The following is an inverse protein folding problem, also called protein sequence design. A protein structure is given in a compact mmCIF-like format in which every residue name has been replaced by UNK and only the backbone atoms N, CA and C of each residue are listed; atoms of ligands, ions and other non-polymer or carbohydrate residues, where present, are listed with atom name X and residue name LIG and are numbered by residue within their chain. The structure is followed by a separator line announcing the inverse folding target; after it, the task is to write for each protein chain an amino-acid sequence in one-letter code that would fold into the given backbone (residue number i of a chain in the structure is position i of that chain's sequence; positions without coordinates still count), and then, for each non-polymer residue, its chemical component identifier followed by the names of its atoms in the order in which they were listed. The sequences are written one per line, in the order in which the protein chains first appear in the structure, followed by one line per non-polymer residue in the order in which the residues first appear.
data_IF_748160441838
#
_entry.id   IF_748160441838
#
_cell.length_a   1.000
_cell.length_b   1.000
_cell.length_c   1.000
_cell.angle_alpha   90.00
_cell.angle_beta   90.00
_cell.angle_gamma   90.00
#
_symmetry.space_group_name_H-M   'P 1'
#
loop_
_entity.id
_entity.type
_entity.pdbx_description
1 polymer ?
#
# COMPACT_ATOMS: atom_id res chain seq x y z
N UNK A 1 12.35 -4.06 45.93
CA UNK A 1 12.22 -5.36 45.74
C UNK A 1 11.12 -5.83 44.68
N UNK A 2 10.38 -5.64 43.75
CA UNK A 2 9.34 -5.96 42.43
C UNK A 2 10.10 -6.98 41.43
N UNK A 3 9.77 -8.42 41.40
CA UNK A 3 10.24 -8.88 40.08
C UNK A 3 8.95 -8.30 39.04
N UNK A 4 10.05 -8.05 38.19
CA UNK A 4 8.69 -7.80 36.41
C UNK A 4 8.88 -9.27 35.79
N UNK A 5 7.87 -9.64 35.76
CA UNK A 5 7.39 -11.00 35.22
C UNK A 5 6.91 -10.34 33.54
N UNK A 6 7.77 -11.17 32.33
CA UNK A 6 7.59 -10.92 31.22
C UNK A 6 6.30 -12.34 30.98
N UNK A 7 5.44 -11.26 29.98
CA UNK A 7 4.66 -12.17 29.66
C UNK A 7 4.98 -12.42 27.98
N UNK A 8 5.84 -13.14 27.41
CA UNK A 8 5.74 -13.85 25.74
C UNK A 8 4.59 -14.47 25.42
N UNK A 9 3.67 -13.90 24.29
CA UNK A 9 2.81 -14.13 23.66
C UNK A 9 3.26 -15.20 22.29
N UNK A 10 2.86 -16.23 22.48
CA UNK A 10 2.81 -16.95 21.58
C UNK A 10 1.44 -17.31 20.42
N UNK A 11 1.92 -16.54 19.40
CA UNK A 11 0.55 -16.65 18.50
C UNK A 11 0.09 -18.20 17.86
N UNK A 12 -0.20 -19.34 18.30
CA UNK A 12 -0.49 -20.39 17.68
C UNK A 12 -1.36 -20.56 16.60
N UNK A 13 -1.49 -20.17 15.82
CA UNK A 13 -2.64 -20.77 14.77
C UNK A 13 -2.75 -22.23 14.70
N UNK A 14 -4.02 -21.74 15.60
CA UNK A 14 -5.04 -23.19 15.01
C UNK A 14 -5.92 -23.45 13.34
N UNK A 15 -5.02 -24.16 12.58
CA UNK A 15 -5.38 -24.70 11.35
C UNK A 15 -6.64 -25.68 11.60
N UNK A 16 -7.65 -25.38 11.31
CA UNK A 16 -9.41 -26.55 11.48
C UNK A 16 -9.60 -26.78 10.05
N UNK A 17 -8.94 -28.21 10.49
CA UNK A 17 -8.85 -29.30 8.83
C UNK A 17 -10.16 -29.45 8.70
N UNK A 18 -10.71 -29.04 7.74
CA UNK A 18 -12.63 -30.06 7.36
C UNK A 18 -12.06 -30.60 6.55
N UNK A 19 -12.41 -32.60 6.70
CA UNK A 19 -12.05 -33.48 6.21
C UNK A 19 -13.41 -33.53 5.87
N UNK A 20 -13.58 -33.38 4.43
CA UNK A 20 -14.78 -34.18 3.67
C UNK A 20 -14.89 -34.75 2.53
N UNK A 21 -15.45 -36.43 3.18
CA UNK A 21 -15.31 -37.31 2.83
C UNK A 21 -16.42 -37.66 1.36
N UNK A 22 -15.26 -37.41 0.51
CA UNK A 22 -16.12 -37.57 -0.96
C UNK A 22 -16.11 -39.14 -1.99
N UNK A 23 -17.66 -39.35 -1.59
CA UNK A 23 -17.52 -40.67 -2.13
C UNK A 23 -17.28 -40.63 -3.67
N UNK A 24 -15.98 -41.57 -4.61
CA UNK A 24 -15.33 -41.61 -5.29
C UNK A 24 -16.68 -42.77 -6.45
N UNK A 25 -17.75 -41.88 -7.46
CA UNK A 25 -17.60 -42.68 -8.19
C UNK A 25 -16.83 -42.83 -9.58
N UNK A 26 -16.42 -44.14 -9.75
CA UNK A 26 -15.96 -44.35 -10.69
C UNK A 26 -16.33 -44.62 -11.88
N UNK A 27 -16.22 -43.42 -12.62
CA UNK A 27 -16.24 -43.47 -14.04
C UNK A 27 -15.46 -43.41 -14.95
N UNK A 28 -15.08 -44.70 -15.31
CA UNK A 28 -14.19 -45.46 -16.56
C UNK A 28 -13.61 -44.17 -17.51
N UNK A 29 -12.84 -43.49 -17.47
CA UNK A 29 -12.56 -42.05 -18.04
C UNK A 29 -11.50 -42.46 -18.95
N UNK A 30 -11.34 -42.56 -20.83
CA UNK A 30 -10.14 -42.74 -21.39
C UNK A 30 -9.02 -42.01 -20.32
N UNK A 31 -7.79 -42.34 -20.47
CA UNK A 31 -6.65 -42.48 -20.18
C UNK A 31 -5.75 -41.33 -21.25
N UNK A 32 -6.41 -40.54 -21.15
CA UNK A 32 -5.39 -39.03 -21.85
C UNK A 32 -4.65 -38.36 -20.16
N UNK A 33 -3.27 -38.77 -20.72
CA UNK A 33 -2.47 -38.50 -19.51
C UNK A 33 -3.02 -36.95 -19.83
N UNK A 34 -3.04 -36.51 -18.09
CA UNK A 34 -3.03 -35.19 -17.75
C UNK A 34 -1.86 -33.86 -18.39
N UNK A 35 -1.63 -33.39 -18.59
CA UNK A 35 -0.72 -32.34 -19.30
C UNK A 35 0.02 -31.98 -18.00
N UNK A 36 1.12 -32.38 -17.79
CA UNK A 36 1.98 -31.11 -16.74
C UNK A 36 1.76 -29.80 -16.94
N UNK A 37 1.20 -29.36 -15.63
CA UNK A 37 1.48 -27.87 -16.14
C UNK A 37 2.56 -27.08 -16.10
N UNK A 38 2.48 -26.35 -17.11
CA UNK A 38 3.61 -25.60 -17.64
C UNK A 38 3.38 -23.71 -18.00
N UNK A 39 4.01 -22.73 -17.22
CA UNK A 39 3.87 -21.63 -18.03
C UNK A 39 5.14 -21.43 -19.12
N UNK A 40 4.16 -21.00 -20.08
CA UNK A 40 5.10 -20.38 -21.28
C UNK A 40 5.69 -18.78 -21.66
N UNK A 41 4.70 -17.97 -21.52
CA UNK A 41 4.31 -16.63 -21.64
C UNK A 41 4.08 -15.35 -20.20
N UNK A 42 4.60 -14.99 -20.25
CA UNK A 42 3.62 -13.33 -19.46
C UNK A 42 3.75 -12.27 -20.28
N UNK A 43 2.27 -11.57 -20.33
CA UNK A 43 2.24 -10.38 -21.37
C UNK A 43 2.61 -9.53 -21.01
N UNK A 44 2.88 -9.35 -19.66
CA UNK A 44 4.12 -7.69 -19.14
C UNK A 44 5.31 -8.31 -18.31
N UNK A 45 6.03 -7.82 -18.27
CA UNK A 45 7.68 -7.92 -17.33
C UNK A 45 7.72 -6.51 -16.55
N UNK A 46 6.93 -5.53 -16.37
CA UNK A 46 7.56 -4.50 -15.75
C UNK A 46 6.30 -3.44 -15.40
N UNK A 47 6.34 -2.77 -14.62
CA UNK A 47 4.80 -1.86 -13.76
C UNK A 47 5.24 -1.17 -12.60
N UNK A 48 3.97 -0.35 -12.35
CA UNK A 48 3.96 0.41 -11.60
C UNK A 48 4.67 0.27 -10.10
N UNK A 49 4.71 0.93 -8.73
CA UNK A 49 5.23 0.38 -7.42
C UNK A 49 4.31 -0.10 -6.90
N UNK A 50 2.52 0.84 -6.91
CA UNK A 50 1.03 0.57 -6.79
C UNK A 50 0.53 -0.42 -7.24
N UNK A 51 1.32 -1.28 -8.25
CA UNK A 51 0.44 -2.31 -8.93
C UNK A 51 -1.02 -2.09 -9.28
N UNK A 52 -1.58 -2.90 -9.32
CA UNK A 52 -3.17 -2.85 -9.73
C UNK A 52 -2.87 -3.27 -11.65
N UNK A 53 -1.93 -3.20 -12.13
CA UNK A 53 -2.22 -4.02 -13.85
C UNK A 53 -2.50 -5.67 -13.55
N UNK A 54 -3.21 -5.60 -14.85
CA UNK A 54 -4.03 -7.63 -14.96
C UNK A 54 -2.83 -7.94 -15.61
N UNK A 55 -2.39 -8.83 -15.57
CA UNK A 55 -1.14 -9.46 -16.81
C UNK A 55 -1.68 -10.94 -16.91
N UNK A 56 -1.84 -10.90 -18.05
CA UNK A 56 -1.76 -12.34 -18.66
C UNK A 56 -1.04 -13.49 -18.70
N UNK A 57 -0.57 -14.51 -17.96
CA UNK A 57 0.29 -15.90 -17.85
C UNK A 57 -0.57 -16.85 -18.80
N UNK A 58 -0.03 -17.60 -20.06
CA UNK A 58 0.27 -18.61 -20.86
C UNK A 58 0.68 -19.75 -20.48
N UNK A 59 -0.15 -21.22 -21.13
CA UNK A 59 1.05 -22.28 -20.54
C UNK A 59 0.23 -23.30 -21.11
N UNK A 60 0.41 -24.43 -20.32
CA UNK A 60 -0.57 -25.99 -20.39
C UNK A 60 -1.14 -26.22 -19.17
N UNK A 61 -2.17 -26.59 -19.35
CA UNK A 61 -2.55 -27.04 -18.05
C UNK A 61 -2.69 -26.11 -16.58
N UNK A 62 -2.78 -24.71 -16.77
CA UNK A 62 -2.95 -23.76 -15.63
C UNK A 62 -4.06 -24.02 -15.04
N UNK A 63 -5.23 -24.56 -14.80
CA UNK A 63 -6.80 -25.26 -14.21
C UNK A 63 -6.42 -25.42 -13.05
N UNK A 64 -4.97 -26.17 -13.16
CA UNK A 64 -4.57 -26.67 -11.53
C UNK A 64 -3.70 -25.64 -10.91
N UNK A 65 -3.68 -24.27 -11.54
CA UNK A 65 -2.92 -22.97 -10.86
C UNK A 65 -3.64 -22.48 -9.07
N UNK A 66 -3.59 -22.38 -8.30
CA UNK A 66 -3.94 -21.94 -7.02
C UNK A 66 -3.59 -20.89 -6.60
N UNK A 67 -2.33 -20.23 -6.69
CA UNK A 67 -2.13 -18.93 -6.70
C UNK A 67 -1.08 -18.58 -7.93
N UNK A 68 -0.66 -17.22 -7.32
CA UNK A 68 0.65 -16.38 -8.47
C UNK A 68 0.96 -15.50 -7.08
N UNK A 69 2.30 -15.89 -7.31
CA UNK A 69 2.91 -14.76 -6.54
C UNK A 69 4.19 -13.17 -7.06
N UNK A 70 4.64 -12.42 -6.45
CA UNK A 70 5.78 -11.54 -7.38
C UNK A 70 6.38 -11.29 -6.19
N UNK A 71 8.20 -12.32 -6.15
CA UNK A 71 8.70 -11.78 -5.12
C UNK A 71 7.97 -12.69 -3.28
N UNK A 72 7.20 -13.32 -3.85
CA UNK A 72 6.35 -13.70 -3.07
C UNK A 72 5.13 -13.30 -1.58
N UNK A 73 4.79 -11.97 -2.50
CA UNK A 73 3.72 -11.24 -2.23
C UNK A 73 2.47 -11.65 -3.18
N UNK A 74 1.44 -12.30 -2.39
CA UNK A 74 0.44 -12.82 -3.09
C UNK A 74 -0.10 -11.60 -4.30
N UNK A 75 -0.85 -12.23 -5.81
CA UNK A 75 -1.56 -11.20 -6.61
C UNK A 75 -2.61 -11.50 -6.46
N UNK A 76 -3.12 -10.59 -6.32
CA UNK A 76 -5.50 -10.66 -6.27
C UNK A 76 -5.82 -10.96 -7.96
N UNK A 77 -6.81 -11.04 -7.65
CA UNK A 77 -8.40 -11.68 -8.82
C UNK A 77 -7.55 -12.99 -9.92
N UNK A 78 -6.78 -13.73 -9.18
CA UNK A 78 -6.34 -14.71 -10.33
C UNK A 78 -7.06 -15.36 -10.69
N UNK A 79 -7.45 -15.16 -12.03
CA UNK A 79 -8.87 -16.06 -12.72
C UNK A 79 -8.41 -16.79 -13.66
N UNK A 80 -8.48 -17.73 -14.15
CA UNK A 80 -8.31 -18.86 -15.01
C UNK A 80 -9.60 -18.93 -15.99
N UNK A 81 -9.20 -18.45 -17.12
CA UNK A 81 -9.86 -18.47 -18.45
C UNK A 81 -9.75 -20.04 -18.89
N UNK A 82 -9.05 -20.38 -19.06
CA UNK A 82 -9.27 -22.31 -19.76
C UNK A 82 -7.62 -22.87 -19.17
N UNK A 83 -7.14 -24.09 -19.36
CA UNK A 83 -6.28 -24.85 -19.53
C UNK A 83 -5.25 -24.17 -19.83
N UNK A 84 -5.25 -23.04 -20.57
CA UNK A 84 -3.90 -22.77 -21.50
C UNK A 84 -3.72 -21.22 -20.34
N UNK A 85 -4.49 -20.65 -20.02
CA UNK A 85 -4.46 -18.67 -20.15
C UNK A 85 -5.40 -18.76 -18.31
N UNK A 86 -4.55 -17.73 -17.75
CA UNK A 86 -4.87 -17.06 -16.51
C UNK A 86 -4.88 -15.81 -16.78
N UNK A 87 -5.11 -14.92 -15.88
CA UNK A 87 -4.81 -13.45 -15.58
C UNK A 87 -4.37 -12.77 -14.02
N UNK A 88 -3.72 -12.48 -13.30
CA UNK A 88 -3.56 -12.13 -12.41
C UNK A 88 -3.34 -10.45 -12.05
N UNK A 89 -4.36 -10.06 -11.08
CA UNK A 89 -3.79 -8.46 -10.51
C UNK A 89 -2.07 -8.41 -9.71
N UNK A 90 -1.33 -7.48 -10.45
CA UNK A 90 0.06 -8.01 -10.02
C UNK A 90 -0.19 -6.69 -8.26
N UNK A 91 0.30 -7.31 -7.15
CA UNK A 91 0.01 -6.84 -5.78
C UNK A 91 1.31 -5.33 -6.04
N UNK A 92 0.88 -4.35 -5.16
CA UNK A 92 2.23 -3.43 -5.00
C UNK A 92 3.63 -3.85 -4.60
N UNK A 93 4.61 -3.33 -5.04
CA UNK A 93 5.59 -3.39 -4.85
C UNK A 93 6.18 -3.21 -2.82
N UNK A 94 7.16 -4.49 -2.27
CA UNK A 94 7.18 -4.21 -1.11
C UNK A 94 7.53 -2.89 -0.66
N UNK A 95 6.87 -2.48 0.49
CA UNK A 95 7.30 -0.93 0.68
C UNK A 95 7.89 0.28 -0.42
N UNK A 96 6.77 -0.09 -1.69
CA UNK A 96 7.06 0.79 -2.77
C UNK A 96 8.12 1.01 -3.14
N UNK A 97 9.28 0.26 -3.16
CA UNK A 97 10.78 0.42 -3.58
C UNK A 97 10.76 -0.56 -5.01
N UNK A 98 11.35 0.36 -5.72
CA UNK A 98 11.83 -0.60 -7.28
C UNK A 98 13.07 -1.54 -6.95
N UNK A 99 12.17 -2.92 -7.79
CA UNK A 99 13.01 -4.04 -7.25
C UNK A 99 12.77 -4.65 -8.51
N UNK A 100 13.53 -6.12 -8.87
CA UNK A 100 13.06 -6.71 -10.05
C UNK A 100 12.64 -8.54 -9.07
N UNK A 101 11.59 -8.67 -9.18
CA UNK A 101 11.08 -9.80 -8.57
C UNK A 101 10.84 -11.16 -9.59
N UNK A 102 11.20 -12.27 -8.56
CA UNK A 102 10.51 -13.77 -9.77
C UNK A 102 8.50 -13.50 -9.64
N UNK A 103 8.32 -13.61 -10.70
CA UNK A 103 6.73 -14.47 -10.61
C UNK A 103 6.74 -16.17 -10.30
N UNK A 104 5.70 -16.31 -9.31
CA UNK A 104 5.73 -17.63 -9.25
C UNK A 104 4.46 -18.31 -9.23
N UNK A 105 4.13 -19.45 -10.01
CA UNK A 105 2.87 -19.94 -10.31
C UNK A 105 2.46 -21.12 -9.85
N UNK A 106 1.80 -21.18 -8.42
CA UNK A 106 2.22 -22.26 -7.74
C UNK A 106 0.53 -23.27 -8.18
N UNK A 107 0.65 -24.32 -8.03
CA UNK A 107 -0.60 -25.79 -8.37
C UNK A 107 -0.31 -25.98 -6.65
N UNK A 108 -1.26 -25.69 -5.85
CA UNK A 108 -1.28 -26.02 -4.22
C UNK A 108 -0.02 -25.73 -3.60
N UNK A 109 0.89 -26.82 -3.15
CA UNK A 109 2.55 -26.17 -2.75
C UNK A 109 3.36 -26.68 -3.93
N UNK A 110 3.35 -26.97 -5.03
CA UNK A 110 4.04 -27.11 -6.36
C UNK A 110 4.01 -25.83 -7.29
N UNK A 111 5.78 -25.49 -7.17
CA UNK A 111 6.08 -24.63 -8.18
C UNK A 111 5.92 -24.89 -9.88
N UNK A 112 5.05 -24.59 -10.66
CA UNK A 112 4.63 -24.76 -12.08
C UNK A 112 5.85 -24.33 -12.77
N UNK A 113 6.48 -25.61 -13.58
CA UNK A 113 7.39 -25.28 -14.40
C UNK A 113 7.14 -24.08 -15.05
N UNK A 114 8.48 -23.14 -15.77
CA UNK A 114 8.09 -22.40 -16.47
C UNK A 114 9.11 -22.47 -17.73
N UNK A 115 9.57 -22.22 -18.85
CA UNK A 115 10.26 -22.50 -20.36
C UNK A 115 11.23 -21.60 -20.54
N UNK A 116 11.27 -20.56 -19.34
CA UNK A 116 12.09 -19.42 -19.17
C UNK A 116 11.74 -18.57 -17.68
N UNK A 117 13.30 -17.94 -17.10
CA UNK A 117 12.66 -17.01 -16.13
C UNK A 117 12.08 -16.22 -16.28
N UNK A 118 10.74 -16.22 -14.93
CA UNK A 118 9.91 -14.76 -15.15
C UNK A 118 9.83 -14.17 -14.24
N UNK A 119 10.54 -12.89 -14.58
CA UNK A 119 10.85 -11.54 -13.65
C UNK A 119 9.93 -10.71 -14.03
N UNK A 120 9.40 -9.81 -12.53
CA UNK A 120 8.48 -8.59 -12.98
C UNK A 120 9.58 -7.92 -12.50
N UNK A 121 9.61 -6.33 -12.67
CA UNK A 121 10.15 -5.39 -12.47
C UNK A 121 9.44 -4.30 -12.19
N UNK A 122 9.73 -3.65 -10.85
CA UNK A 122 8.50 -2.54 -10.39
C UNK A 122 9.13 -1.09 -10.61
N UNK A 123 8.87 -0.36 -11.01
CA UNK A 123 9.53 0.86 -11.50
C UNK A 123 8.30 2.03 -10.91
N UNK A 124 9.37 3.11 -10.62
CA UNK A 124 8.77 4.62 -9.82
C UNK A 124 8.10 5.57 -11.38
N UNK A 125 7.13 5.07 -11.78
CA UNK A 125 6.51 5.77 -13.21
C UNK A 125 5.73 6.65 -13.12
N UNK A 126 4.85 6.74 -12.10
CA UNK A 126 3.52 7.27 -12.13
C UNK A 126 3.99 8.68 -10.74
N UNK A 127 3.50 9.70 -10.71
CA UNK A 127 3.24 10.57 -9.99
C UNK A 127 2.82 9.77 -7.93
N UNK A 128 2.01 8.41 -8.09
CA UNK A 128 1.59 8.19 -7.02
C UNK A 128 3.48 7.24 -6.63
N UNK A 129 3.87 6.16 -7.53
CA UNK A 129 5.16 5.84 -7.77
C UNK A 129 5.81 6.63 -6.84
N UNK A 130 6.34 7.96 -6.98
CA UNK A 130 7.54 8.52 -6.64
C UNK A 130 6.95 9.52 -5.12
N UNK A 131 5.52 9.21 -4.87
CA UNK A 131 5.46 9.83 -3.66
C UNK A 131 5.24 8.39 -2.26
N UNK A 132 5.23 7.45 -3.05
CA UNK A 132 5.38 6.28 -2.09
C UNK A 132 6.47 5.84 -1.71
N UNK A 133 7.26 5.83 -2.69
CA UNK A 133 8.59 5.12 -2.96
C UNK A 133 9.20 6.56 -1.82
N UNK A 134 9.20 7.85 -1.94
CA UNK A 134 9.90 8.94 -0.78
C UNK A 134 9.35 8.48 0.32
N UNK A 135 8.30 8.42 0.54
CA UNK A 135 7.33 8.18 1.61
C UNK A 135 7.98 6.97 2.81
N UNK A 136 7.75 5.90 2.14
CA UNK A 136 8.71 4.24 2.70
C UNK A 136 10.23 4.30 2.54
N UNK A 137 10.78 5.52 1.89
CA UNK A 137 12.18 5.47 1.86
C UNK A 137 12.59 6.60 3.07
N UNK A 138 11.63 7.29 3.61
CA UNK A 138 12.05 8.06 4.63
C UNK A 138 11.19 8.71 5.60
N UNK A 139 10.38 7.60 5.92
CA UNK A 139 9.34 8.04 7.17
C UNK A 139 10.27 7.85 8.59
N UNK A 140 11.84 6.75 8.79
CA UNK A 140 12.26 6.73 9.75
C UNK A 140 13.45 7.95 9.72
N UNK A 141 14.26 7.68 8.11
CA UNK A 141 15.14 8.17 7.91
C UNK A 141 15.28 9.51 7.03
N UNK A 142 14.79 10.58 7.78
CA UNK A 142 14.33 11.90 7.81
C UNK A 142 15.44 13.04 6.94
N UNK A 143 15.00 13.30 5.42
CA UNK A 143 15.45 14.04 4.33
C UNK A 143 15.84 15.32 5.25
N UNK A 144 16.82 15.24 6.11
CA UNK A 144 16.67 16.55 6.93
C UNK A 144 17.45 17.59 6.13
N UNK A 145 18.78 16.84 5.10
CA UNK A 145 19.56 17.64 4.49
C UNK A 145 18.61 18.34 3.07
N UNK A 146 17.78 18.19 2.94
CA UNK A 146 17.00 19.16 1.85
C UNK A 146 16.15 19.45 2.36
N UNK A 147 15.41 19.23 2.85
CA UNK A 147 14.36 20.24 3.32
C UNK A 147 13.84 20.53 5.39
N UNK A 148 14.41 20.13 5.91
CA UNK A 148 15.62 19.91 7.34
C UNK A 148 14.42 19.68 8.03
N UNK A 149 14.59 19.48 9.55
CA UNK A 149 13.59 19.12 10.37
C UNK A 149 12.51 19.69 11.47
N UNK A 150 11.57 20.04 11.38
CA UNK A 150 10.50 20.80 11.79
C UNK A 150 9.84 20.57 13.22
N UNK A 151 10.31 18.89 13.53
CA UNK A 151 9.95 18.86 14.90
C UNK A 151 10.23 20.02 16.22
N UNK A 152 11.22 20.44 16.07
CA UNK A 152 11.99 21.43 17.17
C UNK A 152 11.05 23.06 17.08
N UNK A 153 10.07 23.32 16.16
CA UNK A 153 9.39 24.14 16.08
C UNK A 153 7.86 23.73 15.46
N UNK A 154 7.75 22.66 15.83
CA UNK A 154 5.84 22.02 16.24
C UNK A 154 5.77 20.48 15.61
N UNK A 155 6.77 20.06 14.84
CA UNK A 155 6.15 18.94 14.41
C UNK A 155 6.86 18.46 13.02
N UNK A 156 6.84 17.63 12.54
CA UNK A 156 7.65 17.48 11.13
C UNK A 156 6.34 17.02 10.34
N UNK A 157 5.37 16.50 10.78
CA UNK A 157 4.10 15.76 9.99
C UNK A 157 3.61 16.59 8.79
N UNK A 158 3.34 18.04 8.40
CA UNK A 158 3.06 18.60 7.38
C UNK A 158 4.32 18.94 6.17
N UNK A 159 5.74 19.01 6.69
CA UNK A 159 6.93 19.22 6.17
C UNK A 159 6.93 17.44 5.62
N UNK A 160 6.89 16.50 5.92
CA UNK A 160 7.32 15.28 5.41
C UNK A 160 5.95 14.80 3.86
N UNK A 161 4.75 15.03 4.74
CA UNK A 161 3.82 15.44 3.98
C UNK A 161 4.13 16.49 2.54
N UNK A 162 4.27 17.38 2.51
CA UNK A 162 4.56 18.70 1.76
C UNK A 162 5.66 18.02 0.34
N UNK A 163 6.96 17.31 0.97
CA UNK A 163 7.93 16.67 0.62
C UNK A 163 7.13 15.80 -0.47
N UNK A 164 6.73 14.58 0.20
CA UNK A 164 5.74 13.93 -0.26
C UNK A 164 5.13 13.87 -1.58
N UNK A 165 4.30 14.75 -2.11
CA UNK A 165 3.43 16.01 -2.59
C UNK A 165 4.31 16.48 -3.79
N UNK A 166 5.64 17.28 -3.49
CA UNK A 166 6.80 17.41 -4.18
C UNK A 166 7.03 16.34 -5.52
N UNK A 167 7.58 15.36 -4.34
CA UNK A 167 7.83 13.82 -4.94
C UNK A 167 6.89 13.44 -6.07
N UNK A 168 5.29 13.55 -5.88
CA UNK A 168 4.30 13.36 -6.76
C UNK A 168 4.34 14.27 -7.93
N UNK A 169 4.93 15.55 -7.94
CA UNK A 169 5.00 16.05 -9.38
C UNK A 169 4.20 17.58 -8.81
N UNK A 170 4.32 17.87 -7.53
CA UNK A 170 3.13 18.96 -7.31
C UNK A 170 4.67 20.33 -7.44
N UNK A 171 4.14 21.53 -7.91
CA UNK A 171 5.20 22.32 -7.96
C UNK A 171 5.14 23.70 -6.79
N UNK A 172 6.15 23.77 -5.83
CA UNK A 172 6.42 25.03 -5.05
C UNK A 172 5.55 26.44 -5.56
N UNK A 173 5.00 27.23 -4.64
CA UNK A 173 4.52 28.66 -5.44
C UNK A 173 4.69 29.51 -4.41
N UNK A 174 4.44 30.09 -4.20
CA UNK A 174 4.51 31.81 -3.33
C UNK A 174 3.88 31.07 -1.98
N UNK A 175 2.59 30.44 -1.94
CA UNK A 175 2.22 30.21 -0.74
C UNK A 175 2.62 28.43 -0.05
N UNK A 176 3.11 27.97 -0.81
CA UNK A 176 3.68 26.72 -0.72
C UNK A 176 4.90 26.33 -0.98
N UNK A 177 5.90 26.36 0.20
CA UNK A 177 7.19 26.22 -0.54
C UNK A 177 8.00 26.08 0.96
N UNK A 178 9.30 25.56 0.62
CA UNK A 178 10.46 24.90 1.62
C UNK A 178 11.66 24.99 0.76
N UNK A 179 12.72 25.98 1.07
CA UNK A 179 13.95 26.35 0.46
C UNK A 179 14.95 26.33 1.62
N UNK A 180 15.91 26.12 1.23
CA UNK A 180 17.52 25.92 2.06
C UNK A 180 17.54 24.81 3.48
N UNK A 181 17.12 23.74 2.95
CA UNK A 181 16.66 23.01 4.45
C UNK A 181 15.70 23.38 5.35
N UNK A 182 15.10 23.97 5.21
CA UNK A 182 13.51 24.98 6.04
C UNK A 182 14.63 26.10 6.31
N UNK A 183 15.34 26.89 5.95
CA UNK A 183 15.25 28.22 6.66
C UNK A 183 14.62 29.12 6.05
N UNK A 184 13.98 29.19 4.57
CA UNK A 184 13.00 29.69 4.30
C UNK A 184 11.56 28.90 4.13
N UNK A 185 10.89 28.64 5.08
CA UNK A 185 9.36 27.85 4.51
C UNK A 185 8.36 28.88 4.88
N UNK A 186 7.01 28.28 4.17
CA UNK A 186 5.79 28.94 4.46
C UNK A 186 5.02 28.02 5.58
N UNK A 187 3.90 28.53 5.66
CA UNK A 187 3.26 27.68 7.05
C UNK A 187 2.54 26.67 5.90
N UNK A 188 1.78 26.96 4.88
CA UNK A 188 1.12 25.74 4.15
C UNK A 188 1.61 24.72 4.02
N UNK A 189 3.42 24.66 4.28
CA UNK A 189 4.14 23.95 3.63
C UNK A 189 4.23 22.65 4.77
N UNK A 190 4.76 23.76 6.20
CA UNK A 190 5.08 22.75 7.62
C UNK A 190 4.12 23.04 8.91
N UNK A 191 2.99 23.51 8.63
CA UNK A 191 1.67 23.32 9.77
C UNK A 191 0.54 23.19 8.80
N UNK A 192 -0.15 22.21 9.76
CA UNK A 192 -1.27 21.61 9.40
C UNK A 192 -2.70 22.22 9.42
N UNK A 193 -2.93 23.34 9.90
CA UNK A 193 -4.05 24.14 9.84
C UNK A 193 -4.13 25.13 8.65
N UNK A 194 -2.53 25.31 8.47
CA UNK A 194 -2.03 26.40 7.07
C UNK A 194 -2.26 25.34 6.01
N UNK A 195 -1.72 24.37 5.99
CA UNK A 195 -2.10 22.91 4.89
C UNK A 195 -3.23 23.22 4.45
N UNK A 196 -4.27 22.39 5.52
CA UNK A 196 -5.46 22.50 5.31
C UNK A 196 -6.50 23.47 4.67
N UNK A 197 -5.68 24.92 4.82
CA UNK A 197 -6.28 26.43 4.45
C UNK A 197 -5.86 26.74 3.05
N UNK A 198 -4.86 26.39 2.59
CA UNK A 198 -4.42 26.30 1.02
C UNK A 198 -5.21 25.27 0.68
N UNK A 199 -5.14 23.82 0.63
CA UNK A 199 -5.80 22.99 -0.17
C UNK A 199 -7.50 23.30 -0.36
N UNK A 200 -7.70 24.03 0.76
CA UNK A 200 -9.44 24.62 0.59
C UNK A 200 -9.55 25.39 -0.16
N UNK A 201 -8.46 26.70 -0.10
CA UNK A 201 -8.29 28.09 -0.95
C UNK A 201 -7.54 27.83 -2.65
N UNK A 202 -7.40 26.46 -3.00
CA UNK A 202 -6.51 26.32 -4.34
C UNK A 202 -7.19 24.90 -5.09
N UNK A 203 -8.89 25.07 -5.32
CA UNK A 203 -9.49 24.20 -5.82
C UNK A 203 -8.67 23.71 -7.13
N UNK A 204 -7.78 24.27 -8.34
CA UNK A 204 -7.08 24.06 -9.17
C UNK A 204 -6.05 22.71 -9.02
N UNK A 205 -5.67 22.47 -7.53
CA UNK A 205 -4.93 21.44 -7.53
C UNK A 205 -5.63 20.29 -7.25
N UNK A 206 -7.01 20.03 -7.64
CA UNK A 206 -8.18 18.81 -7.99
C UNK A 206 -7.97 18.25 -6.59
N UNK A 207 -7.35 18.73 -5.55
CA UNK A 207 -7.78 17.76 -4.13
C UNK A 207 -9.22 17.82 -3.49
N UNK A 208 -10.15 16.76 -3.16
CA UNK A 208 -11.02 16.75 -2.95
C UNK A 208 -11.08 16.03 -1.37
N UNK A 209 -12.30 16.63 -0.07
CA UNK A 209 -12.04 16.84 0.97
C UNK A 209 -13.28 15.22 0.98
N UNK A 210 -13.11 14.02 1.46
CA UNK A 210 -14.15 13.12 1.51
C UNK A 210 -13.74 13.10 3.67
N UNK A 211 -15.15 12.59 3.77
CA UNK A 211 -15.17 12.04 5.28
C UNK A 211 -14.35 10.90 5.77
N UNK A 212 -14.39 10.66 6.94
CA UNK A 212 -14.26 9.41 7.84
C UNK A 212 -15.02 8.23 7.09
N UNK A 213 -16.48 8.44 6.64
CA UNK A 213 -17.47 7.67 6.14
C UNK A 213 -17.29 7.22 4.92
N UNK A 214 -16.78 8.20 4.04
CA UNK A 214 -16.45 7.63 2.91
C UNK A 214 -15.35 6.55 2.18
N UNK A 215 -14.72 5.97 2.99
CA UNK A 215 -13.61 4.92 3.28
C UNK A 215 -13.45 4.46 1.53
N UNK A 216 -14.64 4.09 0.69
CA UNK A 216 -14.71 3.17 -0.04
C UNK A 216 -14.31 4.06 -1.24
N UNK A 217 -14.00 5.49 -1.14
CA UNK A 217 -13.39 6.01 -2.47
C UNK A 217 -11.76 6.82 -1.96
N UNK A 218 -11.13 6.23 -1.05
CA UNK A 218 -10.04 6.71 -0.27
C UNK A 218 -8.64 5.51 -0.96
N UNK A 219 -7.92 5.93 -1.39
CA UNK A 219 -6.94 5.35 -2.19
C UNK A 219 -5.02 5.60 -1.20
N UNK A 220 -4.66 4.65 -1.85
CA UNK A 220 -2.82 5.01 -1.50
C UNK A 220 -2.50 6.30 -2.06
N UNK A 221 -2.21 6.97 -1.66
CA UNK A 221 -1.29 8.61 -1.67
C UNK A 221 -2.12 9.62 -1.04
N UNK A 222 -3.30 9.36 -1.05
CA UNK A 222 -4.80 10.32 -0.15
C UNK A 222 -3.91 10.74 1.18
N UNK A 223 -4.20 11.65 1.23
CA UNK A 223 -3.81 12.78 2.85
C UNK A 223 -4.52 12.53 3.81
N UNK A 224 -4.74 12.14 5.28
CA UNK A 224 -5.89 11.81 6.40
C UNK A 224 -5.01 13.35 7.41
N UNK A 225 -6.01 13.88 7.78
CA UNK A 225 -5.77 15.03 8.44
C UNK A 225 -6.65 14.59 9.62
N UNK A 226 -6.20 15.12 11.49
CA UNK A 226 -6.65 14.80 12.58
C UNK A 226 -6.63 15.87 13.01
N UNK A 227 -8.24 15.77 14.01
CA UNK A 227 -8.19 16.37 15.25
C UNK A 227 -7.99 15.44 16.12
N UNK A 228 -7.29 15.63 17.61
CA UNK A 228 -6.69 14.40 18.21
C UNK A 228 -7.97 14.51 19.03
N UNK A 229 -8.80 15.81 19.70
CA UNK A 229 -9.49 16.07 20.63
C UNK A 229 -10.21 16.67 20.49
N UNK A 230 -10.88 16.93 18.67
CA UNK A 230 -11.96 16.99 18.86
C UNK A 230 -12.86 18.39 19.56
N UNK A 231 -11.78 19.46 19.12
CA UNK A 231 -11.80 20.92 19.22
C UNK A 231 -11.54 21.85 18.10
N UNK A 232 -12.31 21.45 17.18
CA UNK A 232 -11.63 21.90 15.80
C UNK A 232 -10.71 22.48 15.33
N UNK A 233 -9.29 21.65 15.59
CA UNK A 233 -8.06 22.02 15.89
C UNK A 233 -7.23 20.80 14.85
N UNK A 234 -7.03 21.32 13.91
CA UNK A 234 -5.97 19.99 13.52
C UNK A 234 -4.77 19.86 13.57
N UNK A 235 -4.64 19.11 14.36
CA UNK A 235 -3.25 18.54 14.82
C UNK A 235 -1.98 17.57 14.38
N UNK A 236 -2.25 16.72 13.05
CA UNK A 236 -1.57 16.09 12.32
C UNK A 236 -2.13 15.38 10.94
N UNK A 237 -1.40 15.44 10.46
CA UNK A 237 -1.33 14.48 9.28
C UNK A 237 -0.16 13.45 8.48
N UNK A 238 -0.93 12.90 8.10
CA UNK A 238 -0.53 11.58 7.40
C UNK A 238 -0.87 10.95 6.05
N UNK A 239 -0.04 10.15 5.10
CA UNK A 239 -0.42 9.72 4.02
C UNK A 239 -0.65 8.31 4.07
N UNK A 240 -1.93 8.31 3.18
CA UNK A 240 -2.57 6.34 3.24
C UNK A 240 -1.45 5.70 2.67
N UNK A 241 -0.75 4.65 3.42
CA UNK A 241 -0.22 3.85 2.38
C UNK A 241 -0.73 2.30 2.23
N UNK A 242 -2.12 2.10 2.61
CA UNK A 242 -2.76 0.61 2.26
C UNK A 242 -3.64 0.73 1.83
N UNK A 243 -4.48 0.46 1.44
CA UNK A 243 -6.27 0.34 1.24
C UNK A 243 -6.53 -1.06 1.40
N UNK A 244 -6.87 -1.93 2.05
CA UNK A 244 -7.28 -3.08 1.85
C UNK A 244 -8.85 -3.34 2.08
N UNK A 245 -9.61 -4.08 1.47
CA UNK A 245 -10.85 -5.06 1.49
C UNK A 245 -10.91 -6.16 2.31
N UNK A 246 -11.43 -6.08 3.53
CA UNK A 246 -11.65 -7.37 4.31
C UNK A 246 -12.65 -7.67 4.78
N UNK A 247 -13.64 -8.68 3.52
CA UNK A 247 -14.95 -8.88 3.99
C UNK A 247 -16.09 -7.57 4.28
N UNK A 248 -15.68 -6.43 3.52
CA UNK A 248 -16.42 -5.68 2.91
C UNK A 248 -16.44 -4.21 4.05
N UNK A 249 -14.95 -4.21 4.76
CA UNK A 249 -14.92 -3.48 5.72
C UNK A 249 -13.49 -2.70 5.42
N UNK A 250 -13.34 -1.31 5.01
CA UNK A 250 -11.72 -1.57 4.40
C UNK A 250 -10.72 -0.64 5.60
N UNK A 251 -9.75 -1.54 5.60
CA UNK A 251 -8.91 -1.38 6.65
C UNK A 251 -7.55 -0.22 5.64
N UNK A 252 -7.65 0.80 6.46
CA UNK A 252 -7.09 1.97 6.00
C UNK A 252 -5.42 2.06 6.68
N UNK A 253 -4.15 1.67 5.80
CA UNK A 253 -3.21 2.69 6.54
C UNK A 253 -2.07 3.47 6.39
N UNK A 254 -1.45 4.05 7.40
CA UNK A 254 -1.10 5.42 7.38
C UNK A 254 0.53 5.57 7.53
N UNK A 255 1.50 6.13 6.44
CA UNK A 255 2.63 6.57 6.91
C UNK A 255 2.65 8.38 7.39
N UNK A 256 3.62 8.56 8.51
CA UNK A 256 4.22 10.12 8.27
C UNK A 256 5.42 9.89 9.84
N UNK A 257 5.38 11.40 9.99
CA UNK A 257 6.62 11.80 10.84
C UNK A 257 5.90 12.06 11.88
N UNK A 258 7.08 12.46 13.04
CA UNK A 258 5.65 12.19 14.96
C UNK A 258 4.85 10.69 15.29
N UNK A 259 5.41 10.57 15.43
CA UNK A 259 5.65 8.70 15.79
C UNK A 259 5.48 8.09 14.50
N UNK A 260 6.70 7.82 14.11
CA UNK A 260 7.45 7.37 12.70
C UNK A 260 7.00 6.45 12.51
N UNK A 261 5.91 5.89 11.34
CA UNK A 261 5.27 4.89 10.99
C UNK A 261 5.06 5.02 9.95
N UNK A 262 5.10 3.38 9.38
CA UNK A 262 4.90 3.33 7.65
C UNK A 262 3.42 2.34 7.15
N UNK A 263 2.81 2.03 8.02
CA UNK A 263 1.79 1.16 8.12
C UNK A 263 1.03 1.10 9.35
N UNK A 264 0.15 2.66 9.67
CA UNK A 264 -0.38 2.42 11.09
C UNK A 264 -1.82 2.67 10.53
N UNK A 265 -2.26 1.56 11.45
CA UNK A 265 -3.80 1.39 11.10
C UNK A 265 -4.74 2.76 11.72
N UNK A 266 -5.48 3.06 10.41
CA UNK A 266 -6.37 4.25 11.24
C UNK A 266 -7.05 3.95 12.38
N UNK A 267 -8.01 2.91 12.33
CA UNK A 267 -9.11 2.43 13.33
C UNK A 267 -8.54 2.35 14.46
N UNK A 268 -7.18 1.53 15.12
CA UNK A 268 -6.64 2.05 15.85
C UNK A 268 -6.21 2.96 16.50
N UNK A 269 -5.41 4.06 15.17
CA UNK A 269 -5.37 5.13 15.40
C UNK A 269 -6.38 6.09 16.16
N UNK A 270 -7.86 6.27 15.59
CA UNK A 270 -9.23 7.11 16.10
C UNK A 270 -9.54 6.21 17.38
N UNK A 271 -9.39 4.87 17.77
CA UNK A 271 -10.38 4.70 18.81
C UNK A 271 -9.44 3.96 20.32
N UNK A 272 -7.93 4.10 19.60
CA UNK A 272 -7.28 3.68 20.79
C UNK A 272 -6.35 4.39 21.19
N UNK A 273 -5.85 5.36 20.31
CA UNK A 273 -4.73 6.13 20.23
C UNK A 273 -4.95 7.72 19.53
N UNK A 274 -5.06 8.48 20.04
CA UNK A 274 -6.06 8.74 21.25
C UNK A 274 -7.54 8.37 21.03
N UNK A 275 -8.44 7.72 21.98
CA UNK A 275 -9.80 7.55 21.61
C UNK A 275 -10.72 8.69 21.29
N UNK A 276 -11.16 8.77 20.22
CA UNK A 276 -12.25 10.04 20.26
C UNK A 276 -11.33 11.00 18.99
N UNK A 277 -10.39 10.60 17.97
CA UNK A 277 -10.01 11.68 17.34
C UNK A 277 -11.16 11.40 16.50
N UNK A 278 -11.41 13.28 15.55
CA UNK A 278 -11.82 13.09 14.42
C UNK A 278 -10.70 13.69 13.46
N UNK A 279 -11.59 13.67 12.14
CA UNK A 279 -10.73 14.04 10.83
C UNK A 279 -11.62 14.09 9.90
N UNK A 280 -10.65 13.91 8.67
CA UNK A 280 -10.73 13.48 7.37
C UNK A 280 -9.69 13.02 6.39
N UNK A 281 -10.14 13.22 4.95
CA UNK A 281 -9.16 12.57 4.08
C UNK A 281 -9.45 13.66 3.36
N UNK A 282 -8.04 13.77 2.37
CA UNK A 282 -8.13 14.90 1.11
C UNK A 282 -8.05 13.76 -0.04
N UNK A 283 -8.36 13.60 -0.54
CA UNK A 283 -8.16 12.53 -2.11
C UNK A 283 -7.47 13.59 -3.16
N UNK A 284 -6.58 13.04 -3.49
CA UNK A 284 -5.12 13.53 -4.19
C UNK A 284 -5.22 13.29 -5.76
N UNK A 285 -5.51 13.90 -7.00
CA UNK A 285 -5.57 13.59 -8.15
C UNK A 285 -4.17 12.85 -8.82
#
# INVERSE_FOLDING_TARGET
MLRRVGVGAAALGVIAAIVALIVAVFSSADGGASATPEVRTVSTTAGTLVGGESITITGAALDAVTHVTFGGVAASDVIIADNGTLTATVPPAADFQPNTVAIEVMADTELVPATSSLDYTYEASTPIDKQMHYLLKHWEDYNDEEFGDLNSVGGDCANFVSQSLLMRGWEMTDEWYNYDAAADWSSAWGYVPAMENWLNSTPELGATQLSFNERDQVKVGDLVVFDWNDNDYLDHIQVVSSVENMDGEMVIKMVGHNLDTDYRDLDETITVDPPGATGHFWSIP
#
